data_IF_540813957054
#
_entry.id   IF_540813957054
#
_cell.length_a   1.000
_cell.length_b   1.000
_cell.length_c   1.000
_cell.angle_alpha   90.00
_cell.angle_beta   90.00
_cell.angle_gamma   90.00
#
_symmetry.space_group_name_H-M   'P 1'
#
loop_
_entity.id
_entity.type
_entity.pdbx_description
1 polymer ?
#
# COMPACT_ATOMS: atom_id res chain seq x y z
N UNK A 1 -1.74 -17.86 33.50
CA UNK A 1 -1.72 -18.71 32.72
C UNK A 1 -0.91 -18.13 31.94
N UNK A 2 0.61 -17.66 31.72
CA UNK A 2 1.19 -16.97 30.86
C UNK A 2 2.42 -17.71 30.68
N UNK A 3 2.54 -18.81 30.40
CA UNK A 3 3.60 -19.77 30.45
C UNK A 3 4.56 -19.59 29.03
N UNK A 4 4.26 -19.03 28.04
CA UNK A 4 5.06 -18.53 26.71
C UNK A 4 5.22 -17.39 26.40
N UNK A 5 4.10 -16.84 27.07
CA UNK A 5 4.34 -15.17 26.51
C UNK A 5 4.60 -14.49 28.06
N UNK A 6 6.05 -13.35 27.80
CA UNK A 6 6.38 -12.93 29.06
C UNK A 6 5.75 -11.76 29.93
N UNK A 7 5.86 -11.71 31.47
CA UNK A 7 4.90 -10.75 31.90
C UNK A 7 5.07 -9.46 31.41
N UNK A 8 5.67 -9.01 31.23
CA UNK A 8 6.11 -7.85 30.99
C UNK A 8 5.14 -6.99 29.57
N UNK A 9 5.35 -8.18 28.44
CA UNK A 9 3.71 -8.13 27.57
C UNK A 9 2.30 -7.85 28.12
N UNK A 10 2.29 -8.86 29.25
CA UNK A 10 0.83 -8.13 29.98
C UNK A 10 0.54 -6.64 30.86
N UNK A 11 2.15 -6.79 31.39
CA UNK A 11 1.93 -5.32 32.34
C UNK A 11 2.01 -4.22 31.57
N UNK A 12 2.75 -4.17 30.26
CA UNK A 12 2.75 -2.77 29.76
C UNK A 12 1.21 -2.49 28.85
N UNK A 13 -0.05 -3.53 29.34
CA UNK A 13 -1.09 -3.15 28.99
C UNK A 13 -1.74 -2.50 29.81
N UNK A 14 -1.61 -2.65 30.89
CA UNK A 14 -2.24 -2.47 32.05
C UNK A 14 -1.94 -1.13 32.16
N UNK A 15 -2.93 -0.16 32.36
CA UNK A 15 -3.70 1.19 33.01
C UNK A 15 -3.45 1.98 34.31
N UNK A 16 -3.18 0.92 35.06
CA UNK A 16 -2.88 0.98 36.56
C UNK A 16 -1.76 0.73 36.93
N UNK A 17 -0.68 1.56 38.01
CA UNK A 17 0.59 1.39 38.61
C UNK A 17 -0.10 0.12 40.10
N UNK A 18 1.39 -0.16 40.13
CA UNK A 18 1.39 -0.58 41.63
C UNK A 18 1.70 0.28 42.25
N UNK A 19 0.38 0.77 43.26
CA UNK A 19 0.00 1.88 43.86
C UNK A 19 -0.64 3.02 43.62
N UNK A 20 -1.07 3.22 42.36
CA UNK A 20 -2.55 3.84 41.96
C UNK A 20 -4.09 3.23 42.91
N UNK A 21 -4.47 4.20 42.81
CA UNK A 21 -5.80 4.31 43.27
C UNK A 21 -6.83 2.77 42.30
N UNK A 22 -7.55 2.51 42.94
CA UNK A 22 -8.23 1.85 42.45
C UNK A 22 -9.65 2.01 41.64
N UNK A 23 -9.28 1.84 40.76
CA UNK A 23 -10.16 2.77 39.31
C UNK A 23 -11.09 1.35 38.39
N UNK A 24 -11.81 0.74 38.47
CA UNK A 24 -12.68 0.10 37.99
C UNK A 24 -12.80 0.20 36.16
N UNK A 25 -12.85 1.53 36.00
CA UNK A 25 -12.70 1.65 34.53
C UNK A 25 -11.40 1.81 34.05
N UNK A 26 -10.24 2.33 34.49
CA UNK A 26 -8.71 1.62 34.10
C UNK A 26 -8.21 -0.07 34.36
N UNK A 27 -8.95 -0.66 34.97
CA UNK A 27 -8.87 -2.31 34.94
C UNK A 27 -9.53 -3.13 34.06
N UNK A 28 -11.28 -2.46 33.95
CA UNK A 28 -11.68 -2.89 32.64
C UNK A 28 -11.14 -2.28 30.99
N UNK A 29 -10.62 -1.58 31.10
CA UNK A 29 -9.60 -0.74 29.55
C UNK A 29 -8.27 -1.88 29.85
N UNK A 30 -7.76 -1.79 30.68
CA UNK A 30 -6.54 -2.93 30.80
C UNK A 30 -7.05 -4.07 30.53
N UNK A 31 -7.96 -4.84 30.58
CA UNK A 31 -8.47 -6.34 30.25
C UNK A 31 -8.80 -6.07 28.52
N UNK A 32 -9.24 -5.12 28.30
CA UNK A 32 -9.62 -4.77 26.64
C UNK A 32 -8.22 -4.63 26.14
N UNK A 33 -6.99 -3.70 26.56
CA UNK A 33 -5.90 -3.80 25.56
C UNK A 33 -5.57 -5.10 26.20
N UNK A 34 -5.25 -5.91 26.65
CA UNK A 34 -4.82 -7.37 26.54
C UNK A 34 -5.54 -8.40 25.80
N UNK A 35 -6.99 -8.13 25.90
CA UNK A 35 -7.63 -8.74 24.55
C UNK A 35 -7.62 -8.72 23.25
N UNK A 36 -7.28 -7.18 22.76
CA UNK A 36 -6.74 -6.59 21.92
C UNK A 36 -5.23 -7.37 21.04
N UNK A 37 -4.42 -7.77 22.32
CA UNK A 37 -3.38 -8.46 21.59
C UNK A 37 -3.46 -9.66 20.98
N UNK A 38 -4.72 -10.36 21.41
CA UNK A 38 -4.90 -12.04 20.40
C UNK A 38 -4.32 -12.73 20.59
N UNK A 39 -3.29 -12.63 21.64
CA UNK A 39 -2.56 -13.95 22.23
C UNK A 39 -3.12 -14.93 23.26
N UNK A 40 -4.46 -14.42 23.83
CA UNK A 40 -5.01 -15.14 25.10
C UNK A 40 -6.53 -15.20 24.48
N UNK A 41 -6.89 -16.61 24.72
CA UNK A 41 -8.74 -16.75 24.04
C UNK A 41 -9.40 -15.83 25.62
N UNK A 42 -9.29 -16.57 26.69
CA UNK A 42 -9.82 -15.69 27.52
C UNK A 42 -8.63 -14.82 28.60
N UNK A 43 -9.23 -13.60 28.98
CA UNK A 43 -8.61 -12.42 29.72
C UNK A 43 -9.39 -12.09 31.06
N UNK A 44 -8.96 -12.55 32.40
CA UNK A 44 -9.89 -12.23 33.44
C UNK A 44 -8.61 -11.17 34.38
N UNK A 45 -9.86 -10.53 35.09
CA UNK A 45 -8.52 -9.59 36.19
C UNK A 45 -9.85 -9.93 37.97
N UNK A 46 -9.62 -10.62 38.49
CA UNK A 46 -10.20 -10.68 39.33
C UNK A 46 -9.31 -9.91 40.64
N UNK A 47 -10.62 -9.30 41.60
CA UNK A 47 -9.65 -8.62 42.76
C UNK A 47 -9.43 -9.33 43.65
N UNK A 48 -8.21 -9.51 44.40
CA UNK A 48 -7.76 -10.64 45.79
C UNK A 48 -7.54 -9.46 46.94
N UNK A 49 -7.87 -10.02 47.91
CA UNK A 49 -7.45 -8.90 49.37
C UNK A 49 -6.36 -8.43 49.17
N UNK A 50 -5.44 -7.46 49.79
CA UNK A 50 -4.35 -6.52 49.49
C UNK A 50 -3.65 -6.85 50.99
N UNK A 51 -2.78 -6.21 51.24
CA UNK A 51 -1.66 -6.43 52.31
C UNK A 51 -2.22 -5.49 54.10
N UNK A 52 -3.57 -5.00 53.23
CA UNK A 52 -4.31 -4.13 54.70
C UNK A 52 -5.74 -3.39 53.59
N UNK A 53 -6.99 -3.32 54.59
CA UNK A 53 -7.88 -3.43 54.45
C UNK A 53 -8.20 -2.40 53.18
N UNK A 54 -7.66 -1.56 53.02
CA UNK A 54 -7.91 -0.42 52.01
C UNK A 54 -7.05 -0.83 50.57
N UNK A 55 -6.46 -1.97 50.74
CA UNK A 55 -5.68 -2.40 49.59
C UNK A 55 -6.07 -3.79 48.80
N UNK A 56 -6.22 -4.12 47.55
CA UNK A 56 -6.52 -4.93 46.64
C UNK A 56 -5.21 -5.22 45.83
N UNK A 57 -5.63 -6.62 45.29
CA UNK A 57 -4.40 -6.69 44.87
C UNK A 57 -4.63 -7.74 43.32
N UNK A 58 -4.94 -6.88 42.08
CA UNK A 58 -5.13 -7.06 40.82
C UNK A 58 -4.74 -8.19 40.08
N UNK A 59 -5.77 -9.87 40.16
CA UNK A 59 -4.80 -10.89 39.80
C UNK A 59 -5.26 -11.24 38.31
N UNK A 60 -4.49 -10.91 37.29
CA UNK A 60 -4.62 -11.14 36.26
C UNK A 60 -4.05 -12.50 36.11
N UNK A 61 -5.46 -13.29 35.46
CA UNK A 61 -6.15 -14.94 35.01
C UNK A 61 -6.22 -14.54 33.78
N UNK A 62 -5.42 -15.27 32.60
CA UNK A 62 -4.98 -15.42 31.14
C UNK A 62 -5.36 -17.08 30.49
N UNK A 63 -5.41 -17.49 29.75
CA UNK A 63 -5.59 -18.32 28.66
C UNK A 63 -5.41 -18.52 27.54
N UNK A 64 -3.81 -18.48 27.21
CA UNK A 64 -2.71 -18.53 25.97
C UNK A 64 -3.72 -19.67 24.98
N UNK A 65 -3.41 -18.76 23.45
CA UNK A 65 -3.96 -19.32 22.11
C UNK A 65 -2.71 -19.76 21.43
N UNK A 66 -2.67 -19.86 20.06
CA UNK A 66 -1.76 -19.81 19.29
C UNK A 66 -1.93 -18.77 18.39
N UNK A 67 -0.71 -17.91 18.05
CA UNK A 67 -0.91 -16.51 17.49
C UNK A 67 -0.09 -17.25 16.02
N UNK A 68 0.50 -17.81 15.84
CA UNK A 68 1.04 -18.31 14.50
C UNK A 68 -0.42 -18.64 13.87
N UNK A 69 -0.43 -17.85 12.28
CA UNK A 69 -1.12 -18.06 11.19
C UNK A 69 -0.56 -18.44 10.44
N UNK A 70 -1.05 -19.13 9.38
CA UNK A 70 -0.93 -19.59 8.12
C UNK A 70 -1.94 -19.36 6.87
N UNK A 71 -1.28 -18.06 6.18
CA UNK A 71 -2.51 -17.65 5.17
C UNK A 71 -1.64 -18.18 4.13
N UNK A 72 -3.31 -18.81 2.93
CA UNK A 72 -2.64 -18.45 1.67
C UNK A 72 -4.06 -17.94 0.77
N UNK A 73 -3.18 -17.48 -0.12
CA UNK A 73 -4.26 -16.58 -1.16
C UNK A 73 -4.12 -16.96 -2.70
N UNK A 74 -5.64 -17.41 -3.15
CA UNK A 74 -5.37 -16.99 -4.57
C UNK A 74 -5.99 -16.20 -5.22
N UNK A 75 -5.55 -14.82 -6.37
CA UNK A 75 -6.33 -14.32 -7.05
C UNK A 75 -6.08 -14.63 -8.78
N UNK A 76 -7.58 -13.86 -9.34
CA UNK A 76 -7.27 -13.73 -11.09
C UNK A 76 -7.68 -12.33 -10.87
N UNK A 77 -6.73 -11.58 -12.02
CA UNK A 77 -7.46 -10.73 -12.40
C UNK A 77 -7.26 -10.02 -13.87
N UNK A 78 -8.04 -8.91 -14.43
CA UNK A 78 -7.36 -8.96 -16.23
C UNK A 78 -6.24 -8.52 -16.02
N UNK A 79 -4.99 -7.76 -14.65
CA UNK A 79 -4.37 -7.42 -14.75
C UNK A 79 -3.20 -8.35 -14.57
N UNK A 80 -2.88 -9.11 -13.39
CA UNK A 80 -1.61 -10.23 -12.97
C UNK A 80 -2.78 -11.01 -13.13
N UNK A 81 -3.35 -11.39 -13.84
CA UNK A 81 -3.73 -12.83 -13.98
C UNK A 81 -3.43 -13.61 -13.43
N UNK A 82 -3.26 -14.81 -12.90
CA UNK A 82 -2.89 -15.38 -11.43
C UNK A 82 -2.22 -15.03 -10.77
N UNK A 83 -2.46 -14.88 -9.53
CA UNK A 83 -2.12 -14.35 -7.94
C UNK A 83 -1.92 -15.60 -7.48
N UNK A 84 -0.91 -15.52 -6.69
CA UNK A 84 -0.58 -16.76 -6.03
C UNK A 84 -0.52 -16.07 -4.30
N UNK A 85 -0.85 -16.10 -3.23
CA UNK A 85 0.50 -15.81 -1.78
C UNK A 85 0.34 -16.76 -0.85
N UNK A 86 1.54 -16.99 -0.20
CA UNK A 86 1.73 -17.49 0.62
C UNK A 86 2.01 -16.97 2.00
N UNK A 87 1.86 -17.15 2.99
CA UNK A 87 2.53 -16.11 3.99
C UNK A 87 2.30 -17.07 5.36
N UNK A 88 3.53 -16.47 6.44
CA UNK A 88 3.38 -16.73 7.71
C UNK A 88 3.29 -15.85 8.95
N UNK A 89 2.77 -15.58 9.48
CA UNK A 89 2.69 -14.64 10.79
C UNK A 89 3.11 -15.34 12.06
N UNK A 90 3.77 -15.16 13.05
CA UNK A 90 3.97 -14.99 14.63
C UNK A 90 3.73 -14.10 14.70
N UNK A 91 2.33 -13.49 15.62
CA UNK A 91 2.30 -12.37 16.42
C UNK A 91 2.89 -12.02 17.78
N UNK A 92 3.58 -13.25 18.73
CA UNK A 92 4.12 -13.19 19.83
C UNK A 92 5.29 -13.87 20.06
N UNK A 93 6.28 -13.86 19.41
CA UNK A 93 7.17 -14.33 18.75
C UNK A 93 8.47 -14.39 20.46
N UNK A 94 8.70 -15.69 20.45
CA UNK A 94 8.92 -15.85 22.12
C UNK A 94 8.61 -15.46 22.58
N UNK A 95 7.51 -15.00 22.87
CA UNK A 95 6.71 -14.78 24.24
C UNK A 95 6.58 -13.38 24.47
N UNK A 96 7.81 -12.13 23.32
CA UNK A 96 7.71 -11.13 23.62
C UNK A 96 6.92 -9.71 23.23
N UNK A 97 5.80 -10.49 22.67
CA UNK A 97 4.51 -9.64 21.73
C UNK A 97 5.45 -8.83 20.47
N UNK A 98 6.40 -9.70 19.67
CA UNK A 98 7.06 -9.43 18.63
C UNK A 98 6.50 -9.96 17.74
N UNK A 99 6.35 -9.11 16.41
CA UNK A 99 5.43 -9.66 15.39
C UNK A 99 6.33 -10.41 13.86
N UNK A 100 6.58 -11.46 13.31
CA UNK A 100 7.34 -11.89 12.64
C UNK A 100 6.37 -12.00 11.16
N UNK A 101 6.60 -11.58 10.37
CA UNK A 101 6.16 -12.36 8.76
C UNK A 101 7.00 -12.39 8.07
N UNK A 102 6.67 -13.87 7.11
CA UNK A 102 7.02 -14.04 5.83
C UNK A 102 6.14 -14.03 4.98
N UNK A 103 6.52 -13.60 3.95
CA UNK A 103 5.20 -13.61 2.67
C UNK A 103 5.84 -13.84 1.16
N UNK A 104 5.87 -14.74 0.87
CA UNK A 104 5.76 -14.84 -0.96
C UNK A 104 4.18 -14.33 -1.93
N UNK A 105 4.82 -13.94 -3.01
CA UNK A 105 3.44 -13.54 -3.82
C UNK A 105 4.13 -13.15 -5.64
N UNK A 106 3.71 -14.19 -6.09
CA UNK A 106 3.45 -14.66 -7.44
C UNK A 106 2.58 -14.26 -8.52
N UNK A 107 2.68 -13.16 -9.20
CA UNK A 107 1.89 -12.84 -10.48
C UNK A 107 2.64 -12.74 -11.59
N UNK A 108 1.84 -12.33 -12.59
CA UNK A 108 2.46 -12.45 -14.37
C UNK A 108 3.38 -11.06 -14.34
N UNK A 109 2.63 -9.98 -13.15
CA UNK A 109 3.80 -8.39 -13.54
C UNK A 109 4.20 -8.01 -12.67
N UNK A 110 4.15 -8.99 -11.49
CA UNK A 110 4.43 -8.09 -9.74
C UNK A 110 5.01 -10.11 -9.33
N UNK A 111 6.21 -9.75 -8.99
CA UNK A 111 6.50 -11.43 -7.71
C UNK A 111 7.63 -10.54 -6.59
N UNK A 112 7.00 -11.03 -5.56
CA UNK A 112 7.62 -10.54 -4.15
C UNK A 112 7.62 -11.27 -3.01
N UNK A 113 8.71 -11.18 -1.94
CA UNK A 113 9.34 -12.32 -1.32
C UNK A 113 9.93 -11.23 0.05
N UNK A 114 8.67 -11.42 1.08
CA UNK A 114 9.44 -9.85 1.99
C UNK A 114 9.45 -10.64 3.03
N UNK A 115 10.68 -10.39 4.34
CA UNK A 115 10.46 -11.26 5.56
C UNK A 115 9.85 -9.96 6.20
N UNK A 116 9.82 -9.50 7.33
CA UNK A 116 9.26 -8.31 8.76
C UNK A 116 9.54 -8.61 9.89
N UNK A 117 9.89 -8.09 10.52
CA UNK A 117 10.22 -7.87 11.60
C UNK A 117 9.71 -6.92 12.65
N UNK A 118 8.74 -6.76 13.41
CA UNK A 118 8.15 -5.29 14.46
C UNK A 118 8.34 -5.72 16.03
N UNK A 119 8.85 -4.74 16.80
CA UNK A 119 8.78 -5.29 18.17
C UNK A 119 7.71 -3.59 18.09
N UNK A 120 6.61 -3.67 18.80
CA UNK A 120 5.41 -2.99 18.77
C UNK A 120 5.48 -1.77 19.86
N UNK A 121 6.24 -1.69 21.35
CA UNK A 121 6.62 -1.51 21.94
C UNK A 121 8.05 -1.32 22.19
N UNK A 122 8.58 -0.49 21.50
CA UNK A 122 10.21 -0.47 21.05
C UNK A 122 10.78 0.34 22.47
N UNK A 123 11.89 0.12 23.17
CA UNK A 123 12.10 1.03 24.26
C UNK A 123 11.57 0.63 25.67
N UNK A 124 10.55 -0.10 25.33
CA UNK A 124 9.10 0.00 26.53
C UNK A 124 8.26 1.13 26.27
N UNK A 125 7.98 1.86 25.07
CA UNK A 125 7.54 3.44 24.80
C UNK A 125 6.47 2.53 23.45
N UNK A 126 5.20 3.44 23.53
CA UNK A 126 4.13 3.26 22.69
C UNK A 126 4.66 3.54 21.56
N UNK A 127 5.99 3.32 20.81
CA UNK A 127 6.71 3.35 19.60
C UNK A 127 6.66 1.78 19.22
N UNK A 128 6.66 1.68 17.79
CA UNK A 128 6.98 0.36 16.85
C UNK A 128 8.34 1.10 16.38
N UNK A 129 9.12 -0.21 16.47
CA UNK A 129 10.47 -0.75 15.53
C UNK A 129 10.22 -1.39 13.98
N UNK A 130 10.68 -1.54 13.42
CA UNK A 130 10.47 -2.54 12.40
C UNK A 130 11.82 -2.89 11.12
N UNK A 131 11.73 -3.59 10.98
CA UNK A 131 12.76 -3.90 10.12
C UNK A 131 12.01 -4.68 8.65
N UNK A 132 12.15 -4.60 7.62
CA UNK A 132 12.04 -5.49 6.90
C UNK A 132 12.96 -5.93 5.68
N UNK A 133 12.93 -7.07 5.00
CA UNK A 133 13.84 -7.50 4.20
C UNK A 133 12.90 -7.81 2.85
N UNK A 134 13.43 -7.40 1.36
CA UNK A 134 12.41 -7.87 0.37
C UNK A 134 13.25 -7.90 -0.71
N UNK A 135 12.85 -8.66 -1.69
CA UNK A 135 13.01 -8.74 -3.51
C UNK A 135 11.95 -8.70 -3.60
N UNK A 136 11.72 -7.98 -4.79
CA UNK A 136 10.33 -7.82 -5.69
C UNK A 136 10.78 -7.92 -7.31
N UNK A 137 9.80 -8.28 -8.16
CA UNK A 137 10.39 -8.65 -9.81
C UNK A 137 9.13 -7.58 -10.07
N UNK A 138 9.20 -6.54 -11.09
CA UNK A 138 8.31 -5.64 -11.76
C UNK A 138 8.52 -5.82 -12.69
N UNK A 139 7.65 -6.60 -13.77
CA UNK A 139 8.39 -6.50 -15.78
C UNK A 139 6.68 -5.99 -16.01
N UNK A 140 7.13 -5.04 -16.90
CA UNK A 140 6.69 -3.97 -17.86
C UNK A 140 6.99 -3.86 -18.98
N UNK A 141 8.14 -5.89 -19.24
CA UNK A 141 8.12 -5.93 -20.82
C UNK A 141 6.87 -5.19 -21.87
N UNK A 142 5.58 -5.92 -21.42
CA UNK A 142 4.51 -5.56 -22.64
C UNK A 142 3.80 -4.00 -22.71
N UNK A 143 4.43 -3.36 -21.16
CA UNK A 143 4.16 -1.99 -21.42
C UNK A 143 5.26 -0.85 -21.65
N UNK A 144 6.13 -1.00 -21.23
CA UNK A 144 7.42 -0.26 -21.45
C UNK A 144 8.27 -0.33 -21.87
N UNK A 145 8.74 -1.49 -22.29
CA UNK A 145 9.56 -2.75 -22.40
C UNK A 145 11.13 -3.24 -21.43
N UNK A 146 10.63 -2.74 -19.84
CA UNK A 146 11.94 -2.97 -19.37
C UNK A 146 11.27 -3.95 -18.10
N UNK A 147 11.63 -4.68 -17.78
CA UNK A 147 11.77 -4.97 -16.30
C UNK A 147 12.30 -5.10 -15.13
N UNK A 148 12.21 -4.89 -13.89
CA UNK A 148 12.90 -4.35 -12.60
C UNK A 148 13.31 -5.39 -11.81
N UNK A 149 14.21 -5.95 -11.50
CA UNK A 149 14.37 -6.82 -10.14
C UNK A 149 14.71 -5.63 -8.82
N UNK A 150 14.58 -5.70 -7.85
CA UNK A 150 14.81 -5.11 -6.17
C UNK A 150 15.57 -6.35 -5.05
N UNK A 151 15.86 -5.81 -4.52
CA UNK A 151 16.49 -6.36 -3.23
C UNK A 151 16.84 -5.11 -2.60
N UNK A 152 16.11 -5.16 -1.52
CA UNK A 152 16.22 -4.15 -0.70
C UNK A 152 15.88 -4.69 1.18
N UNK A 153 16.18 -3.79 2.03
CA UNK A 153 15.60 -3.24 3.30
C UNK A 153 15.01 -2.33 3.55
N UNK A 154 14.05 -1.96 4.94
CA UNK A 154 13.87 -0.96 5.55
C UNK A 154 14.24 -1.23 6.97
N UNK A 155 14.73 0.15 7.74
CA UNK A 155 14.05 0.30 9.02
C UNK A 155 13.07 1.31 9.05
N UNK A 156 12.18 0.88 10.27
CA UNK A 156 11.18 1.71 10.44
C UNK A 156 11.01 2.06 11.74
N UNK A 157 10.41 3.54 11.99
CA UNK A 157 9.82 3.61 13.31
C UNK A 157 8.23 4.34 13.41
N UNK A 158 7.89 3.95 14.01
CA UNK A 158 5.96 4.21 13.82
C UNK A 158 6.22 5.16 15.23
N UNK A 159 5.29 6.40 15.35
CA UNK A 159 5.07 6.81 16.47
C UNK A 159 3.27 7.15 16.14
N UNK A 160 2.21 6.62 17.35
CA UNK A 160 1.01 7.27 17.36
C UNK A 160 0.99 8.73 17.94
N UNK A 161 0.70 9.40 17.15
CA UNK A 161 0.40 10.49 17.55
C UNK A 161 -0.67 10.97 17.88
N UNK A 162 -1.84 10.65 17.56
CA UNK A 162 -2.94 10.78 18.78
C UNK A 162 -4.04 8.98 18.26
N UNK A 163 -5.26 9.12 18.75
CA UNK A 163 -6.40 7.54 18.35
C UNK A 163 -6.14 7.53 16.98
N UNK A 164 -6.12 8.72 16.13
CA UNK A 164 -6.79 8.72 15.18
C UNK A 164 -5.05 9.19 14.02
N UNK A 165 -3.89 9.78 14.04
CA UNK A 165 -3.05 9.75 13.81
C UNK A 165 -1.95 9.24 14.15
N UNK A 166 -0.74 9.10 13.43
CA UNK A 166 0.47 8.41 13.32
C UNK A 166 1.28 8.75 12.46
N UNK A 167 2.81 9.12 12.58
CA UNK A 167 3.69 9.27 11.83
C UNK A 167 4.72 7.91 11.72
N UNK A 168 5.43 8.25 10.72
CA UNK A 168 6.34 7.01 10.95
C UNK A 168 7.43 7.60 10.13
N UNK A 169 8.69 7.29 10.38
CA UNK A 169 10.17 7.62 9.88
C UNK A 169 10.71 6.33 9.31
N UNK A 170 11.06 6.37 8.07
CA UNK A 170 11.81 5.14 7.38
C UNK A 170 13.22 5.61 6.64
N UNK A 171 14.88 4.60 6.91
CA UNK A 171 15.34 4.57 6.19
C UNK A 171 15.46 3.14 5.21
N UNK A 172 15.59 3.33 3.56
CA UNK A 172 15.89 2.28 2.95
C UNK A 172 16.78 2.49 2.54
N UNK A 173 17.22 1.22 2.71
CA UNK A 173 18.24 1.28 1.30
C UNK A 173 17.96 0.02 0.15
N UNK A 174 17.97 0.00 -1.03
CA UNK A 174 17.87 -0.78 -1.80
C UNK A 174 18.97 -1.02 -3.08
N UNK A 175 18.90 -1.90 -3.89
CA UNK A 175 19.82 -2.33 -4.87
C UNK A 175 18.63 -2.65 -6.19
N UNK A 176 18.30 -1.56 -7.36
CA UNK A 176 17.43 -1.81 -8.46
C UNK A 176 18.27 -2.01 -9.57
N UNK A 177 18.08 -3.45 -10.33
CA UNK A 177 18.53 -3.72 -11.34
C UNK A 177 17.80 -4.04 -12.76
N UNK A 178 17.85 -2.63 -13.12
CA UNK A 178 16.55 -2.33 -14.84
C UNK A 178 17.38 -3.53 -15.96
N UNK A 179 16.30 -4.07 -16.34
CA UNK A 179 16.67 -4.86 -17.72
C UNK A 179 15.57 -4.26 -18.53
N UNK A 180 16.27 -4.43 -20.04
CA UNK A 180 15.96 -4.40 -21.35
C UNK A 180 16.32 -5.34 -22.23
N UNK A 181 15.47 -5.55 -23.40
CA UNK A 181 16.11 -7.03 -23.94
C UNK A 181 17.33 -5.82 -25.31
N UNK A 182 18.19 -7.12 -25.23
CA UNK A 182 19.36 -6.32 -26.10
C UNK A 182 18.48 -6.18 -27.62
N UNK A 183 17.70 -6.98 -28.08
CA UNK A 183 17.28 -6.79 -29.56
C UNK A 183 16.67 -5.78 -29.56
N UNK A 184 15.90 -5.24 -28.72
CA UNK A 184 14.71 -4.15 -28.77
C UNK A 184 15.78 -3.12 -28.69
N UNK A 185 17.26 -2.51 -27.97
CA UNK A 185 18.16 -1.84 -28.30
C UNK A 185 19.19 -1.63 -29.67
N UNK A 186 19.44 -3.10 -30.11
CA UNK A 186 19.79 -3.10 -31.80
C UNK A 186 19.34 -2.96 -32.19
N UNK A 187 17.70 -3.10 -32.70
CA UNK A 187 17.09 -2.86 -33.50
C UNK A 187 16.62 -1.30 -33.35
N UNK A 188 16.26 -0.56 -32.94
CA UNK A 188 16.34 1.11 -32.66
C UNK A 188 14.47 1.08 -32.38
N UNK A 189 13.85 -0.21 -31.59
CA UNK A 189 13.14 -0.60 -31.59
C UNK A 189 12.33 -0.03 -30.25
N UNK A 190 13.56 0.50 -29.44
CA UNK A 190 12.80 1.70 -28.29
C UNK A 190 13.90 2.90 -27.82
N UNK A 191 13.27 3.74 -27.80
CA UNK A 191 14.37 4.68 -27.92
C UNK A 191 15.81 4.47 -26.72
N UNK A 192 16.83 5.22 -27.23
CA UNK A 192 18.43 5.03 -26.75
C UNK A 192 18.31 5.40 -25.30
N UNK A 193 17.64 6.11 -25.14
CA UNK A 193 17.72 6.68 -23.50
C UNK A 193 16.89 5.83 -22.80
N UNK A 194 15.34 5.03 -22.96
CA UNK A 194 15.68 3.42 -22.19
C UNK A 194 16.58 2.64 -22.10
N UNK A 195 17.57 2.40 -23.32
CA UNK A 195 18.78 1.65 -23.39
C UNK A 195 19.58 1.88 -22.30
N UNK A 196 19.62 3.64 -22.16
CA UNK A 196 20.81 3.83 -21.27
C UNK A 196 20.63 3.73 -20.19
N UNK A 197 18.85 3.37 -19.50
CA UNK A 197 18.66 3.18 -18.27
C UNK A 197 18.87 1.66 -17.35
N UNK A 198 19.73 0.88 -18.32
CA UNK A 198 19.57 -0.67 -18.25
C UNK A 198 21.21 -0.09 -16.99
N UNK A 199 20.86 -0.96 -16.15
CA UNK A 199 22.33 -1.51 -15.33
C UNK A 199 21.45 -1.74 -13.79
N UNK A 200 22.77 -2.01 -12.58
CA UNK A 200 21.90 -2.10 -11.42
C UNK A 200 22.73 -1.08 -10.99
N UNK A 201 21.58 0.09 -9.62
CA UNK A 201 21.95 1.01 -8.88
C UNK A 201 21.47 0.68 -7.67
N UNK A 202 22.18 1.88 -6.93
CA UNK A 202 21.55 1.37 -5.48
C UNK A 202 21.28 3.18 -5.04
N UNK A 203 19.88 2.24 -4.43
CA UNK A 203 19.39 4.16 -3.69
C UNK A 203 19.53 3.50 -1.91
N UNK A 204 20.02 5.10 -1.59
CA UNK A 204 19.74 4.98 -0.58
C UNK A 204 18.29 6.40 -0.41
N UNK A 205 17.49 6.01 0.68
CA UNK A 205 16.39 6.67 1.43
C UNK A 205 16.07 7.04 2.36
N UNK A 206 15.63 8.22 3.03
CA UNK A 206 15.26 8.29 4.20
C UNK A 206 13.93 9.50 3.98
N UNK A 207 12.79 8.80 4.76
CA UNK A 207 11.09 9.15 4.17
C UNK A 207 10.57 9.25 6.11
N UNK A 208 8.98 9.98 5.56
CA UNK A 208 8.65 10.31 6.48
C UNK A 208 7.25 9.51 6.24
N UNK A 209 6.22 9.12 6.50
CA UNK A 209 5.00 9.05 6.21
C UNK A 209 3.96 10.04 7.19
N UNK A 210 3.26 10.83 7.06
CA UNK A 210 1.64 11.20 8.20
C UNK A 210 0.36 10.61 7.85
N UNK A 211 -0.23 9.92 8.66
CA UNK A 211 -1.31 9.41 8.36
C UNK A 211 -2.29 10.17 9.77
N UNK A 212 -3.46 10.30 8.97
CA UNK A 212 -4.79 10.90 9.69
C UNK A 212 -6.39 10.08 9.10
N UNK A 213 -6.51 9.24 10.12
CA UNK A 213 -7.91 8.32 9.79
C UNK A 213 -8.88 8.63 10.42
N UNK A 214 -10.25 8.96 10.10
CA UNK A 214 -11.45 9.87 11.11
C UNK A 214 -12.62 8.64 10.16
N UNK A 215 -12.03 7.85 9.75
CA UNK A 215 -13.60 6.99 9.37
C UNK A 215 -14.16 6.13 10.17
N UNK A 216 -15.60 6.18 10.12
CA UNK A 216 -15.91 5.32 10.58
C UNK A 216 -15.79 3.81 11.13
N UNK A 217 -15.51 3.54 9.74
CA UNK A 217 -15.39 2.15 9.59
C UNK A 217 -14.11 2.07 8.64
N UNK A 218 -12.90 1.45 8.93
CA UNK A 218 -11.83 1.47 8.09
C UNK A 218 -11.80 0.40 7.10
N UNK A 219 -12.91 -0.76 6.84
CA UNK A 219 -13.04 -1.67 5.60
C UNK A 219 -13.99 -1.09 5.03
N UNK A 220 -15.71 -0.93 5.54
CA UNK A 220 -16.54 -0.32 5.01
C UNK A 220 -16.93 1.10 5.27
N UNK A 221 -16.21 2.01 4.90
CA UNK A 221 -16.64 3.55 5.37
C UNK A 221 -17.82 3.69 5.16
N UNK A 222 -18.84 4.65 5.89
CA UNK A 222 -20.03 5.34 5.53
C UNK A 222 -20.17 6.21 6.06
N UNK A 223 -18.56 7.03 5.96
CA UNK A 223 -19.10 8.36 6.68
C UNK A 223 -17.41 8.80 7.49
N UNK A 224 -17.20 9.70 7.04
CA UNK A 224 -15.71 10.34 7.94
C UNK A 224 -14.84 10.45 6.21
N UNK A 225 -13.22 11.08 6.67
CA UNK A 225 -12.43 10.89 6.15
C UNK A 225 -10.87 10.41 6.30
N UNK A 226 -10.16 10.24 5.52
CA UNK A 226 -8.71 10.07 5.79
C UNK A 226 -7.73 10.76 4.64
N UNK A 227 -6.80 11.20 5.55
CA UNK A 227 -5.64 11.24 4.12
C UNK A 227 -3.77 10.48 4.77
N UNK A 228 -3.43 10.48 3.96
CA UNK A 228 -1.81 9.77 3.59
C UNK A 228 -1.05 10.70 2.69
N UNK A 229 -0.10 10.91 4.01
CA UNK A 229 1.47 12.23 3.11
C UNK A 229 2.70 11.55 3.63
N UNK A 230 3.12 10.89 2.33
CA UNK A 230 4.35 10.34 2.28
C UNK A 230 5.71 11.04 1.30
N UNK A 231 6.61 11.59 2.11
CA UNK A 231 7.98 11.80 1.36
C UNK A 231 9.27 10.98 1.51
N UNK A 232 9.96 10.82 0.84
CA UNK A 232 11.10 10.02 -0.14
C UNK A 232 12.09 10.93 -0.30
N UNK A 233 13.21 11.20 0.21
CA UNK A 233 14.65 11.86 -0.17
C UNK A 233 15.50 10.55 -0.32
N UNK A 234 16.06 10.82 -1.78
CA UNK A 234 17.14 9.73 -2.30
C UNK A 234 18.13 10.34 -2.07
N UNK A 235 19.18 9.56 -2.35
CA UNK A 235 20.61 10.23 -2.11
C UNK A 235 21.47 11.12 -1.01
N UNK A 236 21.34 10.26 0.24
CA UNK A 236 21.98 9.99 1.70
C UNK A 236 22.94 9.03 1.21
N UNK A 237 23.13 8.61 0.42
CA UNK A 237 24.02 7.24 -0.43
C UNK A 237 23.40 7.09 -1.19
N UNK A 238 24.35 6.15 -2.14
CA UNK A 238 24.10 5.50 -2.68
C UNK A 238 24.10 6.20 -4.66
N UNK A 239 23.35 5.74 -5.52
CA UNK A 239 23.70 6.45 -7.03
C UNK A 239 22.76 7.37 -7.18
N UNK A 240 21.73 7.02 -6.86
CA UNK A 240 20.02 7.72 -7.40
C UNK A 240 20.00 9.13 -6.56
N UNK A 241 19.76 10.17 -6.95
CA UNK A 241 19.11 10.81 -5.85
C UNK A 241 17.97 11.73 -6.58
N UNK A 242 16.68 11.62 -5.80
CA UNK A 242 15.16 12.25 -5.82
C UNK A 242 14.83 13.01 -4.76
N UNK A 243 13.68 13.74 -4.84
CA UNK A 243 12.42 14.00 -4.13
C UNK A 243 11.38 13.38 -4.47
N UNK A 244 10.53 12.64 -3.61
CA UNK A 244 9.42 12.03 -4.15
C UNK A 244 8.35 12.09 -2.93
N UNK A 245 7.29 12.86 -3.50
CA UNK A 245 6.34 13.30 -2.59
C UNK A 245 4.67 12.29 -3.31
N UNK A 246 4.17 11.69 -2.75
CA UNK A 246 3.08 10.93 -2.27
C UNK A 246 2.00 11.38 -1.42
N UNK A 247 0.85 11.12 -1.99
CA UNK A 247 -0.18 11.98 -1.00
C UNK A 247 -1.62 11.34 -1.54
N UNK A 248 -2.41 10.65 -0.40
CA UNK A 248 -3.54 10.30 -0.84
C UNK A 248 -4.58 10.49 0.36
N UNK A 249 -5.91 11.08 -0.45
CA UNK A 249 -6.98 10.95 0.56
C UNK A 249 -8.20 10.86 0.29
N UNK A 250 -9.18 10.42 0.91
CA UNK A 250 -10.85 9.74 0.76
C UNK A 250 -11.61 10.54 1.77
N UNK A 251 -12.91 11.16 1.09
CA UNK A 251 -13.84 11.29 2.04
C UNK A 251 -15.16 10.50 1.45
N UNK A 252 -16.00 9.97 2.83
CA UNK A 252 -17.44 9.33 2.42
C UNK A 252 -18.10 10.16 3.11
N UNK A 253 -19.29 9.71 2.23
CA UNK A 253 -20.61 10.73 2.71
C UNK A 253 -21.94 9.71 2.53
N UNK A 254 -22.41 9.10 3.67
CA UNK A 254 -23.67 8.03 3.57
C UNK A 254 -24.55 8.87 3.57
N UNK A 255 -25.47 8.84 2.81
CA UNK A 255 -27.56 9.10 3.02
C UNK A 255 -27.95 8.31 3.64
N UNK A 256 -27.77 7.07 3.13
CA UNK A 256 -28.29 5.61 3.80
C UNK A 256 -27.23 4.64 4.05
N UNK A 257 -27.38 3.58 4.34
CA UNK A 257 -27.01 2.58 4.64
C UNK A 257 -26.15 1.59 3.05
N UNK A 258 -27.13 1.93 1.98
CA UNK A 258 -26.47 1.18 0.92
C UNK A 258 -26.41 2.42 -0.10
N UNK A 259 -26.49 3.80 0.06
CA UNK A 259 -26.25 4.86 -0.80
C UNK A 259 -25.36 5.57 0.02
N UNK A 260 -24.05 5.79 -0.29
CA UNK A 260 -23.14 6.19 -0.31
C UNK A 260 -22.20 6.99 -1.03
N UNK A 261 -22.04 8.14 -1.03
CA UNK A 261 -20.76 8.74 -1.98
C UNK A 261 -19.94 8.57 -1.30
N UNK A 262 -18.43 8.41 -2.60
CA UNK A 262 -17.44 8.59 -1.75
C UNK A 262 -16.59 9.27 -2.72
N UNK A 263 -15.62 10.22 -2.31
CA UNK A 263 -14.37 11.03 -3.20
C UNK A 263 -12.87 10.62 -2.78
N UNK A 264 -12.13 9.97 -3.29
CA UNK A 264 -10.81 9.57 -3.04
C UNK A 264 -10.15 10.18 -4.00
N UNK A 265 -8.70 10.96 -3.68
CA UNK A 265 -7.70 11.47 -4.53
C UNK A 265 -5.94 11.03 -3.68
N UNK A 266 -5.42 10.79 -5.57
CA UNK A 266 -4.26 10.30 -5.19
C UNK A 266 -3.40 11.20 -5.67
N UNK A 267 -2.11 11.55 -5.57
CA UNK A 267 -1.07 12.48 -6.32
C UNK A 267 0.24 11.73 -5.87
N UNK A 268 0.83 12.21 -6.94
CA UNK A 268 2.53 12.04 -6.74
C UNK A 268 3.24 13.10 -7.45
N UNK A 269 4.26 13.33 -6.90
CA UNK A 269 5.43 14.31 -7.48
C UNK A 269 6.44 13.66 -7.33
N UNK A 270 7.60 13.40 -8.88
CA UNK A 270 9.03 13.01 -8.33
C UNK A 270 9.91 14.19 -9.03
N UNK A 271 10.97 14.26 -8.38
CA UNK A 271 11.79 15.33 -8.99
C UNK A 271 13.43 14.74 -8.70
N UNK A 272 14.14 15.03 -9.47
CA UNK A 272 15.91 14.46 -9.10
C UNK A 272 16.54 15.40 -8.59
N UNK A 273 17.65 15.46 -7.97
CA UNK A 273 18.39 16.85 -7.67
C UNK A 273 19.39 16.84 -7.46
N UNK A 274 20.30 17.51 -7.80
CA UNK A 274 21.97 17.37 -7.64
C UNK A 274 22.42 17.42 -9.11
N UNK A 275 22.00 17.25 -10.12
CA UNK A 275 21.88 17.09 -11.30
C UNK A 275 21.71 15.69 -12.27
N UNK A 276 21.23 14.61 -11.11
CA UNK A 276 20.47 13.27 -11.44
C UNK A 276 19.16 13.89 -12.13
N UNK A 277 18.52 12.96 -12.77
CA UNK A 277 17.21 12.70 -13.32
C UNK A 277 16.90 11.77 -12.63
N UNK A 278 15.76 11.61 -13.21
CA UNK A 278 14.41 10.36 -12.31
C UNK A 278 14.66 9.48 -13.26
N UNK A 279 14.97 7.74 -12.68
CA UNK A 279 15.10 6.73 -13.06
C UNK A 279 13.72 6.19 -13.44
N UNK A 280 13.96 5.44 -14.66
CA UNK A 280 12.58 4.99 -15.08
C UNK A 280 11.65 3.91 -14.19
N UNK A 281 12.46 3.34 -13.50
CA UNK A 281 11.80 2.26 -12.47
C UNK A 281 11.19 3.23 -11.16
N UNK A 282 11.59 4.21 -11.10
CA UNK A 282 11.43 5.24 -10.30
C UNK A 282 9.84 5.97 -10.21
N UNK A 283 9.83 6.46 -11.67
CA UNK A 283 9.10 6.96 -12.37
C UNK A 283 7.19 6.19 -11.80
N UNK A 284 5.89 7.25 -12.09
CA UNK A 284 4.79 6.69 -11.77
C UNK A 284 4.17 6.02 -12.55
N UNK A 285 3.55 5.14 -12.79
CA UNK A 285 2.89 4.31 -13.63
C UNK A 285 1.65 3.90 -13.57
N UNK A 286 0.62 4.90 -14.39
CA UNK A 286 -0.97 4.90 -13.74
C UNK A 286 -2.15 4.09 -14.79
N UNK A 287 -3.04 3.91 -14.62
CA UNK A 287 -4.06 3.23 -15.60
C UNK A 287 -3.98 1.59 -14.35
N UNK A 288 -5.16 1.15 -14.79
CA UNK A 288 -5.70 -0.25 -14.63
C UNK A 288 -6.26 0.04 -13.12
N UNK A 289 -5.94 -0.82 -11.91
CA UNK A 289 -6.49 -0.17 -11.12
C UNK A 289 -6.86 1.06 -10.09
N UNK A 290 -5.81 1.90 -10.34
CA UNK A 290 -5.55 3.05 -10.34
C UNK A 290 -5.91 4.37 -11.45
N UNK A 291 -6.89 4.07 -11.97
CA UNK A 291 -7.52 4.60 -12.86
C UNK A 291 -8.02 4.06 -14.14
N UNK A 292 -9.73 3.47 -13.81
CA UNK A 292 -10.48 2.43 -14.48
C UNK A 292 -10.55 3.48 -15.97
N UNK A 293 -11.11 2.23 -17.04
CA UNK A 293 -10.67 2.81 -18.49
C UNK A 293 -9.58 2.43 -19.22
N UNK A 294 -8.24 2.72 -18.51
CA UNK A 294 -6.98 2.73 -19.04
C UNK A 294 -6.30 1.06 -18.80
N UNK A 295 -5.46 0.83 -19.52
CA UNK A 295 -4.56 -0.04 -19.33
C UNK A 295 -3.54 0.07 -18.15
N UNK A 296 -2.98 -1.15 -18.29
CA UNK A 296 -1.82 -0.67 -16.74
C UNK A 296 -0.95 0.10 -18.04
N UNK A 297 -0.66 1.24 -16.96
CA UNK A 297 0.69 2.45 -17.29
C UNK A 297 0.09 2.73 -18.75
N UNK A 298 -1.48 2.85 -19.53
CA UNK A 298 -2.06 3.13 -19.79
C UNK A 298 -2.26 4.80 -20.28
N UNK A 299 -1.67 5.60 -18.88
CA UNK A 299 -1.90 6.87 -19.52
C UNK A 299 -0.41 7.18 -18.88
N UNK A 300 0.15 8.75 -19.50
CA UNK A 300 1.27 9.41 -18.84
C UNK A 300 1.92 9.72 -20.41
N UNK A 301 3.28 9.70 -19.88
CA UNK A 301 4.45 10.13 -20.74
C UNK A 301 4.92 8.43 -21.72
N UNK A 302 5.22 9.00 -23.08
CA UNK A 302 4.77 7.68 -24.36
C UNK A 302 6.39 8.15 -25.39
N UNK A 303 7.07 7.03 -25.50
CA UNK A 303 7.34 7.04 -26.71
C UNK A 303 6.71 5.98 -27.54
N UNK A 304 6.08 7.38 -29.10
CA UNK A 304 5.42 7.11 -30.20
C UNK A 304 6.24 6.04 -31.21
N UNK A 305 6.98 6.01 -31.05
CA UNK A 305 8.34 6.12 -32.26
C UNK A 305 7.93 4.39 -33.11
N UNK A 306 7.66 3.39 -32.12
CA UNK A 306 7.91 1.83 -32.29
C UNK A 306 6.41 1.37 -32.18
N UNK A 307 6.51 0.97 -30.84
CA UNK A 307 5.56 -0.11 -29.95
C UNK A 307 4.74 0.43 -29.10
N UNK A 308 4.94 1.81 -29.46
CA UNK A 308 3.84 2.81 -28.31
C UNK A 308 4.27 2.68 -26.69
N UNK A 309 5.73 2.71 -26.23
CA UNK A 309 5.75 2.38 -24.90
C UNK A 309 5.58 3.22 -23.74
N UNK A 310 5.29 3.32 -23.00
CA UNK A 310 4.78 3.81 -22.01
C UNK A 310 6.63 4.39 -20.84
N UNK A 311 6.56 5.59 -20.47
CA UNK A 311 7.95 6.02 -20.48
C UNK A 311 7.89 6.42 -18.28
N UNK A 312 6.63 6.46 -17.97
CA UNK A 312 6.32 6.62 -16.55
C UNK A 312 5.95 8.05 -16.20
N UNK A 313 5.36 8.73 -15.50
CA UNK A 313 5.12 10.05 -15.62
C UNK A 313 5.81 10.95 -14.21
N UNK A 314 6.33 11.69 -14.31
CA UNK A 314 6.89 12.47 -12.63
C UNK A 314 5.95 13.04 -12.41
N UNK A 315 4.98 13.10 -12.59
CA UNK A 315 3.68 13.76 -12.06
C UNK A 315 2.43 13.17 -12.54
N UNK A 316 1.88 12.75 -11.32
CA UNK A 316 0.06 12.13 -11.28
C UNK A 316 -0.45 12.91 -10.64
N UNK A 317 -1.60 13.48 -10.57
CA UNK A 317 -3.18 13.60 -10.12
C UNK A 317 -4.42 12.65 -10.34
N UNK A 318 -4.74 12.07 -9.76
CA UNK A 318 -6.40 11.76 -9.90
C UNK A 318 -7.38 11.01 -8.93
N UNK A 319 -8.44 11.65 -9.27
CA UNK A 319 -9.44 11.54 -8.15
C UNK A 319 -10.56 10.69 -9.11
N UNK A 320 -11.10 9.57 -8.16
CA UNK A 320 -12.30 8.78 -7.82
C UNK A 320 -13.14 9.36 -7.55
N UNK A 321 -14.20 9.61 -7.89
CA UNK A 321 -15.75 9.90 -7.74
C UNK A 321 -16.69 8.80 -7.75
N UNK A 322 -17.56 7.93 -6.70
CA UNK A 322 -17.90 6.81 -6.71
C UNK A 322 -19.32 6.79 -6.07
N UNK A 323 -20.13 6.65 -6.48
CA UNK A 323 -21.57 6.65 -5.91
C UNK A 323 -21.91 4.73 -5.65
N UNK A 324 -22.04 4.42 -4.70
CA UNK A 324 -22.66 2.91 -4.39
C UNK A 324 -24.10 3.57 -4.07
N UNK A 325 -24.66 2.16 -5.12
CA UNK A 325 -26.27 2.47 -5.11
C UNK A 325 -27.01 1.09 -4.86
N UNK A 326 -27.77 1.34 -3.73
CA UNK A 326 -29.06 -0.12 -3.71
C UNK A 326 -28.98 -0.84 -4.77
N UNK A 327 -29.19 -1.86 -4.60
CA UNK A 327 -29.14 -3.03 -5.97
C UNK A 327 -30.39 -3.39 -5.78
N UNK A 328 -31.23 -3.20 -5.37
CA UNK A 328 -32.89 -4.18 -4.31
C UNK A 328 -32.90 -5.50 -4.41
N UNK A 329 -31.69 -5.93 -4.37
CA UNK A 329 -31.38 -7.44 -4.43
C UNK A 329 -31.22 -8.13 -2.70
N UNK A 330 -31.77 -8.83 -2.42
CA UNK A 330 -31.71 -9.80 -1.16
C UNK A 330 -30.10 -9.17 -0.58
N UNK A 331 -29.79 -8.72 0.31
CA UNK A 331 -28.59 -9.01 1.17
C UNK A 331 -27.68 -10.01 0.84
N UNK A 332 -28.54 -11.02 1.13
CA UNK A 332 -27.87 -12.40 1.18
C UNK A 332 -27.49 -12.67 0.02
N UNK A 333 -27.18 -11.92 -1.04
CA UNK A 333 -26.68 -12.25 -2.40
C UNK A 333 -25.41 -11.53 -2.42
N UNK A 334 -24.87 -10.73 -1.75
CA UNK A 334 -23.52 -9.87 -1.51
C UNK A 334 -23.10 -9.06 -2.40
N UNK A 335 -24.37 -8.45 -3.31
CA UNK A 335 -24.12 -7.80 -4.72
C UNK A 335 -24.19 -6.15 -4.09
N UNK A 336 -23.36 -5.41 -4.71
CA UNK A 336 -22.98 -4.16 -4.35
C UNK A 336 -23.00 -3.27 -6.04
N UNK A 337 -23.73 -2.52 -6.11
CA UNK A 337 -23.39 -1.76 -7.32
C UNK A 337 -22.82 -0.17 -7.07
N UNK A 338 -21.88 0.17 -8.12
CA UNK A 338 -21.48 1.67 -8.19
C UNK A 338 -21.45 2.41 -8.86
N UNK A 339 -21.83 3.76 -9.05
CA UNK A 339 -21.26 4.14 -10.50
C UNK A 339 -20.42 5.38 -10.06
N UNK A 340 -19.43 5.53 -11.21
CA UNK A 340 -18.09 6.02 -11.20
C UNK A 340 -17.91 6.88 -11.95
N UNK A 341 -16.64 7.70 -11.45
CA UNK A 341 -15.96 8.70 -12.32
C UNK A 341 -14.10 9.00 -12.20
N UNK A 342 -13.31 8.53 -13.25
CA UNK A 342 -12.04 8.70 -12.59
C UNK A 342 -11.76 9.70 -13.51
N UNK A 343 -11.42 10.59 -12.81
CA UNK A 343 -10.90 11.85 -13.86
C UNK A 343 -9.20 12.23 -13.31
N UNK A 344 -8.41 12.52 -14.21
CA UNK A 344 -6.36 12.88 -13.56
C UNK A 344 -6.04 13.10 -14.61
N UNK A 345 -4.54 12.97 -14.42
CA UNK A 345 -3.56 13.30 -15.17
C UNK A 345 -2.29 12.80 -15.23
N UNK A 346 -1.54 11.96 -15.50
CA UNK A 346 -0.07 12.05 -15.37
C UNK A 346 0.63 12.36 -16.77
N UNK A 347 1.85 12.59 -16.44
CA UNK A 347 2.86 13.45 -17.41
C UNK A 347 4.10 13.74 -16.52
N UNK A 348 4.55 14.44 -17.39
CA UNK A 348 6.15 15.18 -17.47
C UNK A 348 6.83 14.43 -17.50
N UNK A 349 8.15 14.73 -18.32
CA UNK A 349 10.01 13.58 -18.46
C UNK A 349 10.23 14.92 -17.87
N UNK A 350 11.71 14.33 -17.50
CA UNK A 350 13.33 15.13 -17.43
C UNK A 350 13.14 15.40 -19.02
N UNK A 351 13.73 16.62 -19.10
CA UNK A 351 14.98 17.06 -20.51
C UNK A 351 15.37 16.54 -21.39
N UNK A 352 16.30 15.79 -20.76
CA UNK A 352 17.10 14.60 -21.18
C UNK A 352 16.41 13.22 -21.82
N UNK A 353 15.23 12.45 -20.91
CA UNK A 353 14.38 11.74 -21.56
C UNK A 353 13.36 11.92 -22.31
N UNK A 354 12.98 13.38 -23.08
CA UNK A 354 12.54 13.76 -24.41
C UNK A 354 13.64 14.10 -25.34
N UNK A 355 15.31 13.96 -25.49
CA UNK A 355 15.95 14.50 -26.62
C UNK A 355 16.42 13.01 -26.86
N UNK A 356 16.53 13.00 -28.39
CA UNK A 356 16.98 12.56 -29.47
C UNK A 356 18.68 12.15 -29.22
N UNK A 357 19.01 13.85 -28.92
CA UNK A 357 20.74 14.29 -28.99
C UNK A 357 20.51 15.70 -27.92
N UNK A 358 21.69 15.90 -27.08
CA UNK A 358 21.42 17.25 -26.74
C UNK A 358 20.95 18.10 -27.14
N UNK A 359 20.15 18.71 -26.64
CA UNK A 359 19.36 19.97 -27.37
C UNK A 359 18.34 19.67 -28.83
N UNK A 360 18.25 18.87 -28.85
CA UNK A 360 17.45 18.52 -29.56
C UNK A 360 15.79 17.35 -29.27
N UNK A 361 14.77 17.95 -29.31
CA UNK A 361 13.69 17.39 -28.49
C UNK A 361 12.74 16.10 -29.97
N UNK A 362 13.08 15.16 -29.44
CA UNK A 362 12.16 13.82 -29.77
C UNK A 362 10.96 14.13 -29.95
N UNK A 363 10.52 14.44 -31.00
CA UNK A 363 9.06 14.48 -31.48
C UNK A 363 8.07 13.43 -31.48
N UNK A 364 8.56 12.40 -31.66
CA UNK A 364 7.69 11.06 -30.94
C UNK A 364 7.85 10.74 -29.78
N UNK A 365 8.06 11.71 -28.64
CA UNK A 365 7.97 11.73 -26.89
C UNK A 365 7.32 12.72 -26.33
N UNK A 366 6.10 11.82 -26.16
CA UNK A 366 4.50 12.82 -25.58
C UNK A 366 5.25 12.92 -24.24
N UNK A 367 4.82 13.90 -23.64
CA UNK A 367 4.70 14.00 -22.22
C UNK A 367 3.54 14.95 -21.58
N UNK A 368 2.92 15.46 -22.53
CA UNK A 368 1.48 16.26 -22.14
C UNK A 368 1.03 16.28 -21.15
N UNK A 369 0.84 16.87 -19.76
CA UNK A 369 0.21 16.83 -18.29
C UNK A 369 -1.85 16.90 -19.16
N UNK A 370 -2.09 16.46 -19.92
CA UNK A 370 -3.62 16.41 -20.19
C UNK A 370 -4.36 15.39 -19.26
N UNK A 371 -5.56 16.25 -19.24
CA UNK A 371 -6.93 15.48 -18.39
C UNK A 371 -7.57 14.43 -19.21
N UNK A 372 -7.64 13.16 -18.36
CA UNK A 372 -7.82 12.03 -19.01
C UNK A 372 -9.19 12.09 -17.86
N UNK A 373 -10.18 11.11 -18.03
CA UNK A 373 -11.74 11.01 -17.62
C UNK A 373 -12.06 9.66 -18.25
N UNK A 374 -12.44 9.12 -17.41
CA UNK A 374 -13.64 7.56 -17.45
C UNK A 374 -14.69 7.96 -16.47
N UNK A 375 -16.11 7.02 -17.17
CA UNK A 375 -17.12 6.83 -15.93
C UNK A 375 -17.72 5.20 -16.44
N UNK A 376 -18.44 4.99 -15.25
CA UNK A 376 -19.01 3.55 -15.74
C UNK A 376 -19.69 3.10 -14.25
N UNK A 377 -19.96 1.51 -14.65
CA UNK A 377 -20.39 0.92 -13.34
C UNK A 377 -18.93 0.17 -12.59
N UNK A 378 -19.00 -0.06 -11.63
CA UNK A 378 -18.86 -1.35 -10.58
C UNK A 378 -19.60 -2.35 -10.11
N UNK A 379 -19.40 -3.60 -10.20
CA UNK A 379 -20.45 -4.45 -9.58
C UNK A 379 -19.10 -5.34 -8.38
N UNK A 380 -19.43 -5.37 -7.21
CA UNK A 380 -19.20 -5.96 -6.42
C UNK A 380 -19.68 -7.30 -5.61
N UNK A 381 -19.39 -8.38 -5.98
CA UNK A 381 -20.02 -9.74 -5.73
C UNK A 381 -19.34 -10.11 -4.63
N UNK A 382 -19.59 -10.26 -3.15
CA UNK A 382 -18.92 -11.22 -1.80
C UNK A 382 -19.26 -12.66 -2.52
N UNK A 383 -18.82 -13.22 -3.62
CA UNK A 383 -19.26 -14.25 -3.54
C UNK A 383 -18.81 -15.54 -3.00
N UNK A 384 -19.02 -16.90 -2.50
CA UNK A 384 -18.95 -17.61 -1.78
C UNK A 384 -17.37 -18.16 -1.80
N UNK A 385 -16.29 -18.00 -2.66
CA UNK A 385 -15.42 -18.01 -3.42
C UNK A 385 -14.44 -16.79 -3.09
N UNK A 386 -14.87 -15.76 -2.48
CA UNK A 386 -14.25 -14.55 -2.18
C UNK A 386 -14.82 -13.18 -2.72
N UNK A 387 -14.30 -11.73 -2.68
CA UNK A 387 -14.76 -11.05 -3.09
C UNK A 387 -14.42 -10.62 -4.82
N UNK A 388 -15.14 -10.46 -5.73
CA UNK A 388 -14.78 -10.41 -7.13
C UNK A 388 -15.30 -9.01 -7.90
N UNK A 389 -14.65 -8.12 -8.30
CA UNK A 389 -14.84 -6.73 -8.77
C UNK A 389 -14.85 -7.07 -10.11
N UNK A 390 -16.04 -6.26 -10.76
CA UNK A 390 -16.29 -5.61 -12.63
C UNK A 390 -16.32 -4.48 -12.48
N UNK A 391 -15.84 -4.05 -13.10
CA UNK A 391 -15.58 -2.54 -13.69
C UNK A 391 -15.42 -2.36 -15.13
N UNK A 392 -17.04 -1.68 -15.16
CA UNK A 392 -17.34 -1.55 -16.76
C UNK A 392 -17.34 0.13 -17.01
N UNK A 393 -16.45 0.29 -18.37
CA UNK A 393 -15.52 1.40 -17.97
C UNK A 393 -16.05 2.52 -19.35
N UNK A 394 -16.50 3.70 -20.06
CA UNK A 394 -16.50 4.24 -20.50
C UNK A 394 -15.01 5.18 -21.01
N UNK A 395 -14.32 5.64 -21.93
CA UNK A 395 -13.74 6.68 -21.67
C UNK A 395 -14.55 8.10 -22.07
N UNK A 396 -13.77 9.02 -21.82
CA UNK A 396 -14.88 10.38 -21.55
C UNK A 396 -13.48 11.36 -22.26
N UNK A 397 -12.34 11.25 -21.58
CA UNK A 397 -11.52 12.05 -22.41
C UNK A 397 -9.87 11.00 -22.53
N UNK A 398 -9.16 11.23 -23.26
CA UNK A 398 -8.05 10.38 -23.50
C UNK A 398 -7.24 11.30 -24.50
N UNK A 399 -6.08 10.98 -24.48
CA UNK A 399 -4.93 11.33 -25.27
C UNK A 399 -4.83 10.51 -26.55
N UNK A 400 -4.69 10.57 -28.12
CA UNK A 400 -4.45 9.52 -29.09
C UNK A 400 -3.20 8.62 -28.62
N UNK A 401 -2.36 8.44 -27.71
CA UNK A 401 -1.53 7.92 -27.58
C UNK A 401 -1.67 6.72 -25.82
N UNK A 402 -2.95 7.16 -25.86
CA UNK A 402 -3.32 6.55 -24.84
C UNK A 402 -3.91 5.15 -24.57
N UNK A 403 -3.08 3.97 -23.72
CA UNK A 403 -4.09 2.74 -24.04
C UNK A 403 -5.00 2.70 -23.27
N UNK A 404 -6.39 2.09 -23.59
CA UNK A 404 -7.78 1.92 -23.19
C UNK A 404 -8.04 0.61 -22.63
N UNK A 405 -8.52 0.09 -21.49
CA UNK A 405 -9.47 -1.21 -21.22
C UNK A 405 -10.41 -1.28 -20.39
N UNK A 406 -11.65 -1.17 -21.25
CA UNK A 406 -13.18 -0.85 -20.91
C UNK A 406 -13.72 -1.72 -20.42
N UNK A 407 -12.76 -3.31 -20.40
CA UNK A 407 -13.28 -4.13 -19.07
C UNK A 407 -12.40 -4.37 -17.69
N UNK A 408 -12.81 -4.97 -17.00
CA UNK A 408 -11.40 -5.53 -15.65
C UNK A 408 -12.91 -6.08 -15.01
N UNK A 409 -11.84 -7.08 -14.00
CA UNK A 409 -12.43 -7.81 -13.31
C UNK A 409 -11.48 -8.31 -12.73
N UNK A 410 -11.32 -8.65 -10.87
CA UNK A 410 -10.50 -9.18 -10.10
C UNK A 410 -10.74 -9.98 -8.96
N UNK A 411 -10.87 -11.12 -8.62
CA UNK A 411 -11.18 -12.11 -7.54
C UNK A 411 -10.11 -11.97 -6.95
N UNK A 412 -10.03 -12.36 -5.74
CA UNK A 412 -8.90 -13.05 -4.59
C UNK A 412 -9.82 -13.91 -3.33
N UNK A 413 -9.18 -15.05 -3.18
CA UNK A 413 -9.82 -15.65 -2.13
C UNK A 413 -8.92 -15.84 -1.09
N UNK A 414 -8.99 -15.84 -0.06
CA UNK A 414 -7.63 -15.62 1.01
C UNK A 414 -8.58 -16.96 1.88
N UNK A 415 -7.97 -17.91 2.73
CA UNK A 415 -7.56 -18.80 3.04
C UNK A 415 -6.61 -18.44 4.59
N UNK A 416 -7.54 -18.89 5.90
CA UNK A 416 -6.51 -18.82 6.92
C UNK A 416 -6.65 -19.53 8.05
#
# INVERSE_FOLDING_TARGET
>A
GNTRTLDYVLRRELEVAEGDAYNRVLVDRSKNNMRRLGFFKEVEIEDAPGSAPDRTSLRVKVEEQPTGELSFSAGYSSIDKLVLDVGITERNFRGRGQNLRARASVGSLRQQIDFGFSEPRFLGRNLVAGVNLYTFRYDLSEYAAYDTKSIGGDVRFGFPLTNDSSMSLRYTVRQDEVSVADSLCTSGSVSQILCLQRGAYITSLIGYGLRIDKRNDPINPTRGWFADLNQDLAGVGGDVKYLKTEADAGWYWGFTKDLVFSATGSFGYIEGWGGDNVRINDRFYRGGTSFRGFEIAGIGPRDISSTNNSMGAKLYAISTFELTVPTFLPEQYGLKAALFSDVGTAGLLDDVDRQKSPGVFDPNIRDNLGLRASAGISIDWKSPMGPIRFDISRILSKEDYDRTETFRFSTSTRFQ
#
